data_IF_808788181413
#
_entry.id   IF_808788181413
#
_cell.length_a   1.000
_cell.length_b   1.000
_cell.length_c   1.000
_cell.angle_alpha   90.00
_cell.angle_beta   90.00
_cell.angle_gamma   90.00
#
_symmetry.space_group_name_H-M   'P 1'
#
loop_
_entity.id
_entity.type
_entity.pdbx_description
1 polymer ?
#
# COMPACT_ATOMS: atom_id res chain seq x y z
N UNK A 1 -7.89 3.20 21.04
CA UNK A 1 -8.35 1.78 20.61
C UNK A 1 -6.61 0.42 21.14
N UNK A 2 -6.67 -0.35 21.35
CA UNK A 2 -5.80 -1.71 21.50
C UNK A 2 -5.72 -2.75 21.23
N UNK A 3 -5.12 -2.77 20.15
CA UNK A 3 -4.74 -3.85 19.26
C UNK A 3 -3.57 -4.74 19.60
N UNK A 4 -4.19 -6.23 19.81
CA UNK A 4 -3.04 -7.36 19.93
C UNK A 4 -2.76 -7.63 18.83
N UNK A 5 -1.29 -7.52 18.75
CA UNK A 5 -0.50 -8.26 17.48
C UNK A 5 0.36 -9.35 17.85
N UNK A 6 0.31 -10.59 17.44
CA UNK A 6 1.09 -11.54 17.88
C UNK A 6 2.43 -11.83 17.36
N UNK A 7 3.23 -12.11 17.86
CA UNK A 7 5.05 -11.98 17.44
C UNK A 7 5.43 -13.38 17.98
N UNK A 8 5.31 -14.44 17.39
CA UNK A 8 5.77 -15.99 17.78
C UNK A 8 5.52 -16.22 19.63
N UNK A 9 6.82 -17.34 19.29
CA UNK A 9 6.80 -17.79 20.70
C UNK A 9 8.09 -18.15 20.70
N UNK A 10 8.56 -17.75 22.55
CA UNK A 10 9.77 -17.41 23.02
C UNK A 10 10.22 -18.00 24.65
N UNK A 11 10.86 -18.95 24.61
CA UNK A 11 11.19 -19.64 26.01
C UNK A 11 9.66 -20.30 26.47
N UNK A 12 8.72 -20.85 25.39
CA UNK A 12 7.46 -21.81 25.56
C UNK A 12 6.56 -20.67 25.96
N UNK A 13 6.76 -19.51 26.11
CA UNK A 13 5.32 -18.22 26.19
C UNK A 13 5.54 -17.58 24.78
N UNK A 14 3.97 -17.09 24.98
CA UNK A 14 3.65 -16.41 23.63
C UNK A 14 3.88 -15.40 23.82
N UNK A 15 4.28 -14.70 22.61
CA UNK A 15 4.77 -13.22 22.47
C UNK A 15 3.89 -12.04 21.57
N UNK A 16 3.46 -11.15 22.28
CA UNK A 16 3.24 -10.27 21.57
C UNK A 16 3.26 -8.86 21.86
N UNK A 17 2.60 -7.99 21.10
CA UNK A 17 2.46 -6.45 21.35
C UNK A 17 1.16 -5.80 21.22
N UNK A 18 0.90 -4.44 22.09
CA UNK A 18 -0.54 -3.99 22.30
C UNK A 18 -0.14 -3.20 21.70
N UNK A 19 -0.47 -2.73 19.83
CA UNK A 19 -0.45 -1.34 19.45
C UNK A 19 -1.98 -0.53 20.11
N UNK A 20 -1.22 1.01 20.29
CA UNK A 20 -2.35 1.85 20.78
C UNK A 20 -2.63 2.74 19.64
N UNK A 21 -3.78 2.85 19.33
CA UNK A 21 -4.49 4.04 18.75
C UNK A 21 -5.48 4.71 19.12
N UNK A 22 -4.73 6.11 19.09
CA UNK A 22 -5.75 6.97 20.26
C UNK A 22 -6.42 8.36 19.22
N UNK A 23 -7.91 7.90 19.23
CA UNK A 23 -8.43 8.93 18.25
C UNK A 23 -9.56 10.00 19.57
N UNK A 24 -8.68 11.35 19.72
CA UNK A 24 -9.32 12.09 20.54
C UNK A 24 -10.49 12.97 19.57
N UNK A 25 -11.28 13.29 19.71
CA UNK A 25 -12.70 14.28 19.18
C UNK A 25 -13.26 14.79 19.94
N UNK A 26 -13.55 15.96 20.28
CA UNK A 26 -14.14 17.27 20.36
C UNK A 26 -15.64 17.49 19.90
N UNK A 27 -16.72 17.46 20.57
CA UNK A 27 -17.88 17.49 20.29
C UNK A 27 -18.49 19.35 20.53
N UNK A 28 -17.89 19.88 21.01
CA UNK A 28 -17.95 21.76 20.45
C UNK A 28 -17.69 22.58 19.44
N UNK A 29 -18.44 22.67 18.69
CA UNK A 29 -18.37 22.75 17.46
C UNK A 29 -18.18 24.63 17.28
N UNK A 30 -17.13 24.74 17.99
CA UNK A 30 -16.02 26.32 17.71
C UNK A 30 -14.85 26.12 17.31
N UNK A 31 -13.31 26.50 18.03
CA UNK A 31 -12.26 27.15 17.65
C UNK A 31 -11.85 25.77 17.53
N UNK A 32 -10.75 25.06 16.89
CA UNK A 32 -9.72 23.99 16.68
C UNK A 32 -9.27 23.75 18.22
N UNK A 33 -9.74 22.40 19.07
CA UNK A 33 -9.43 22.39 19.89
C UNK A 33 -7.67 22.08 19.91
N UNK A 34 -7.16 22.07 21.15
CA UNK A 34 -5.61 21.50 21.75
C UNK A 34 -5.90 20.69 22.66
N UNK A 35 -4.14 19.94 22.67
CA UNK A 35 -4.30 18.89 23.49
C UNK A 35 -4.55 18.88 24.83
N UNK A 36 -4.06 19.90 25.38
CA UNK A 36 -4.59 20.48 27.07
C UNK A 36 -6.02 20.07 27.40
N UNK A 37 -6.88 19.92 26.34
CA UNK A 37 -8.40 19.42 26.85
C UNK A 37 -8.52 18.07 27.09
N UNK A 38 -7.67 17.30 27.16
CA UNK A 38 -6.87 15.78 27.10
C UNK A 38 -6.43 15.54 27.99
N UNK A 39 -6.29 15.73 29.99
CA UNK A 39 -5.14 15.72 30.30
C UNK A 39 -4.74 13.98 30.80
N UNK A 40 -5.58 13.11 30.43
CA UNK A 40 -4.91 11.99 30.45
C UNK A 40 -4.07 11.61 29.35
N UNK A 41 -4.35 12.28 28.27
CA UNK A 41 -3.43 12.20 26.80
C UNK A 41 -1.96 12.87 27.04
N UNK A 42 -2.32 13.92 28.18
CA UNK A 42 -0.94 14.39 28.15
C UNK A 42 0.06 13.81 29.17
N UNK A 43 -0.53 13.27 29.95
CA UNK A 43 -0.15 12.29 30.92
C UNK A 43 -0.13 10.45 30.77
N UNK A 44 -0.21 10.52 29.44
CA UNK A 44 -0.63 9.03 28.56
C UNK A 44 0.51 8.09 29.39
N UNK A 45 1.86 8.21 29.28
CA UNK A 45 2.80 7.51 29.74
C UNK A 45 2.71 7.16 30.93
N UNK A 46 1.98 7.79 32.22
CA UNK A 46 1.83 7.65 33.44
C UNK A 46 0.38 6.75 33.41
N UNK A 47 -0.57 6.95 32.84
CA UNK A 47 -1.64 6.42 32.05
C UNK A 47 -1.53 4.73 31.84
N UNK A 48 -0.51 4.54 31.36
CA UNK A 48 -0.57 3.38 30.41
C UNK A 48 0.70 2.50 31.65
N UNK A 49 1.55 2.92 32.06
CA UNK A 49 2.32 2.53 33.27
C UNK A 49 0.85 1.73 34.64
N UNK A 50 0.03 2.38 34.38
CA UNK A 50 -0.81 2.23 36.07
C UNK A 50 -1.60 1.07 35.13
N UNK A 51 -1.84 0.75 34.07
CA UNK A 51 -2.79 0.23 33.47
C UNK A 51 -2.38 -1.74 33.47
N UNK A 52 -2.93 -2.46 34.17
CA UNK A 52 -2.61 -3.92 34.43
C UNK A 52 -3.64 -4.40 32.99
N UNK A 53 -2.68 -5.46 32.46
CA UNK A 53 -3.45 -6.34 31.19
C UNK A 53 -3.64 -7.52 31.22
N UNK A 54 -5.00 -7.90 30.45
CA UNK A 54 -5.14 -8.85 30.46
C UNK A 54 -5.74 -10.02 28.82
N UNK A 55 -5.69 -10.74 28.90
CA UNK A 55 -5.93 -11.27 27.46
C UNK A 55 -7.08 -12.82 27.31
N UNK A 56 -8.05 -12.05 25.88
CA UNK A 56 -9.51 -13.29 26.11
C UNK A 56 -8.83 -13.49 24.66
N UNK A 57 -8.96 -14.85 24.64
CA UNK A 57 -9.16 -15.71 23.78
C UNK A 57 -10.39 -16.56 23.30
N UNK A 58 -10.45 -17.22 21.92
CA UNK A 58 -11.41 -18.05 21.73
C UNK A 58 -11.32 -19.50 22.40
N UNK A 59 -12.00 -19.27 23.47
CA UNK A 59 -12.54 -20.36 24.65
C UNK A 59 -13.52 -20.91 24.81
N UNK A 60 -13.52 -22.50 24.80
CA UNK A 60 -15.00 -23.17 25.05
C UNK A 60 -15.76 -22.74 26.61
N UNK A 61 -14.46 -22.26 27.09
CA UNK A 61 -15.59 -22.47 28.98
C UNK A 61 -15.31 -21.66 29.84
N UNK A 62 -14.63 -20.41 29.68
CA UNK A 62 -14.32 -19.66 30.70
C UNK A 62 -14.35 -18.12 30.11
N UNK A 63 -15.26 -16.74 30.70
CA UNK A 63 -14.49 -15.63 29.58
C UNK A 63 -13.83 -14.47 30.70
N UNK A 64 -13.14 -15.11 31.70
CA UNK A 64 -12.12 -14.26 32.60
C UNK A 64 -11.07 -13.93 31.81
N UNK A 65 -10.31 -12.93 31.53
CA UNK A 65 -8.91 -12.67 31.21
C UNK A 65 -8.21 -13.40 32.06
N UNK A 66 -6.70 -14.22 31.13
CA UNK A 66 -5.73 -14.47 31.37
C UNK A 66 -4.78 -13.60 31.90
N UNK A 67 -3.96 -13.43 32.91
CA UNK A 67 -2.66 -12.13 33.34
C UNK A 67 -1.64 -12.29 31.88
N UNK A 68 -1.61 -10.96 31.49
CA UNK A 68 -0.79 -11.03 30.62
C UNK A 68 1.08 -10.11 31.13
N UNK A 69 2.08 -10.57 31.07
CA UNK A 69 3.30 -9.51 31.78
C UNK A 69 4.13 -8.96 30.89
N UNK A 70 3.84 -7.90 31.25
CA UNK A 70 4.75 -6.96 30.20
C UNK A 70 6.28 -6.91 30.53
N UNK A 71 6.57 -6.44 28.99
CA UNK A 71 7.96 -6.75 28.97
C UNK A 71 9.02 -5.49 28.19
N UNK A 72 8.20 -4.61 27.66
CA UNK A 72 8.46 -3.68 27.53
C UNK A 72 9.05 -2.58 28.35
N UNK A 73 9.88 -1.96 28.01
CA UNK A 73 9.84 -0.67 29.20
C UNK A 73 8.92 0.28 29.64
N UNK A 74 9.46 0.57 30.84
CA UNK A 74 8.29 2.10 31.40
C UNK A 74 8.01 2.87 29.96
N UNK A 75 7.16 3.26 29.91
CA UNK A 75 6.83 4.93 28.75
C UNK A 75 7.08 5.70 29.63
N UNK A 76 8.13 6.86 28.84
CA UNK A 76 8.82 7.81 29.18
C UNK A 76 8.08 9.28 29.14
N UNK A 77 7.52 10.07 30.39
CA UNK A 77 6.82 11.26 30.38
C UNK A 77 7.27 11.95 29.59
N UNK A 78 8.94 12.59 30.36
CA UNK A 78 9.66 13.60 29.78
C UNK A 78 9.56 13.74 28.06
N UNK A 79 9.63 12.46 27.40
CA UNK A 79 10.01 12.57 26.41
C UNK A 79 8.37 12.57 25.24
N UNK A 80 7.79 12.34 25.71
CA UNK A 80 5.72 12.41 25.37
C UNK A 80 5.39 13.81 25.45
N UNK A 81 5.97 14.51 26.54
CA UNK A 81 5.71 15.86 26.98
C UNK A 81 6.76 16.90 26.15
N UNK A 82 7.86 16.33 25.77
CA UNK A 82 8.74 16.81 24.81
C UNK A 82 8.43 17.18 23.55
N UNK A 83 6.89 15.93 22.95
CA UNK A 83 6.88 15.97 21.61
C UNK A 83 5.35 16.81 21.51
N UNK A 84 4.78 16.37 22.85
CA UNK A 84 3.01 16.42 22.71
C UNK A 84 2.87 17.81 23.54
N UNK A 85 2.94 18.83 23.12
CA UNK A 85 2.67 19.80 23.67
C UNK A 85 1.40 20.30 24.31
N UNK A 86 0.95 20.80 25.87
CA UNK A 86 -0.41 21.45 25.86
C UNK A 86 -1.29 22.10 24.94
N UNK A 87 -0.18 22.97 24.25
CA UNK A 87 -1.01 23.94 22.61
C UNK A 87 -1.16 22.77 21.45
N UNK A 88 -0.89 21.67 21.22
CA UNK A 88 -0.65 21.27 20.02
C UNK A 88 -2.07 21.06 19.52
N UNK A 89 -2.18 21.25 18.46
CA UNK A 89 -3.70 21.44 17.71
C UNK A 89 -4.13 19.92 17.69
N UNK A 90 -5.33 19.57 17.98
CA UNK A 90 -6.44 18.52 17.85
C UNK A 90 -7.30 18.92 16.93
N UNK A 91 -7.29 17.77 15.75
CA UNK A 91 -8.63 18.09 14.25
C UNK A 91 -9.19 16.94 14.99
N UNK A 92 -10.90 16.90 14.58
CA UNK A 92 -11.70 15.92 15.18
C UNK A 92 -10.93 14.84 13.63
N UNK A 93 -11.03 13.69 14.51
CA UNK A 93 -10.16 12.42 13.32
C UNK A 93 -11.57 12.35 12.41
N UNK A 94 -11.46 12.49 11.07
CA UNK A 94 -11.98 11.83 10.10
C UNK A 94 -11.62 10.95 9.19
N UNK A 95 -11.86 9.95 8.89
CA UNK A 95 -11.77 8.99 8.29
C UNK A 95 -11.63 9.59 6.72
N UNK A 96 -10.18 9.35 6.16
CA UNK A 96 -10.65 9.40 4.32
C UNK A 96 -11.16 8.40 3.45
N UNK A 97 -12.15 8.78 3.54
CA UNK A 97 -12.87 7.65 2.17
C UNK A 97 -12.39 7.83 1.11
N UNK A 98 -11.27 6.78 0.49
CA UNK A 98 -10.54 6.65 -0.68
C UNK A 98 -10.79 5.77 -1.41
N UNK A 99 -11.88 4.84 -0.75
CA UNK A 99 -12.61 3.39 -1.75
C UNK A 99 -13.19 3.65 -2.54
N UNK A 100 -13.54 4.88 -3.05
CA UNK A 100 -14.09 5.93 -4.41
C UNK A 100 -13.10 6.07 -5.41
N UNK A 101 -11.58 6.17 -5.13
CA UNK A 101 -10.84 6.67 -5.69
C UNK A 101 -10.36 5.46 -6.96
N UNK A 102 -10.28 6.37 -7.65
CA UNK A 102 -9.93 4.68 -9.15
C UNK A 102 -8.78 4.61 -8.80
N UNK A 103 -7.79 3.24 -8.55
CA UNK A 103 -6.36 2.63 -8.38
C UNK A 103 -6.21 2.37 -9.84
N UNK A 104 -5.21 2.97 -10.57
CA UNK A 104 -4.95 2.72 -11.58
C UNK A 104 -2.98 2.11 -11.30
N UNK A 105 -2.54 1.13 -11.83
CA UNK A 105 -1.12 0.48 -12.19
C UNK A 105 -1.10 0.10 -13.38
N UNK A 106 0.28 -0.29 -14.01
CA UNK A 106 0.40 -1.17 -15.33
C UNK A 106 0.85 -2.65 -14.98
N UNK A 107 0.60 -3.20 -15.67
CA UNK A 107 1.20 -4.87 -15.86
C UNK A 107 2.66 -4.66 -16.17
N UNK A 108 3.91 -4.57 -15.16
CA UNK A 108 4.79 -5.27 -15.64
C UNK A 108 4.80 -6.28 -16.50
N UNK A 109 4.36 -7.83 -16.29
CA UNK A 109 5.22 -8.65 -17.01
C UNK A 109 4.63 -8.40 -18.03
N UNK A 110 3.03 -8.23 -18.76
CA UNK A 110 3.16 -7.96 -19.98
C UNK A 110 3.68 -6.67 -20.54
N UNK A 111 4.27 -5.54 -20.11
CA UNK A 111 5.07 -4.71 -21.07
C UNK A 111 6.62 -5.09 -20.84
N UNK A 112 7.15 -6.49 -20.21
CA UNK A 112 8.46 -6.73 -20.23
C UNK A 112 8.20 -7.97 -21.46
N UNK A 113 6.94 -8.47 -21.33
CA UNK A 113 6.64 -9.45 -22.72
C UNK A 113 7.24 -8.71 -24.07
N UNK A 114 6.48 -7.67 -23.78
CA UNK A 114 6.37 -7.29 -25.38
C UNK A 114 7.56 -6.87 -26.03
N UNK A 115 8.28 -6.11 -24.68
CA UNK A 115 9.65 -5.29 -25.14
C UNK A 115 10.49 -6.95 -25.20
N UNK A 116 10.75 -7.58 -24.09
CA UNK A 116 11.59 -8.88 -24.58
C UNK A 116 11.16 -9.14 -26.25
N UNK A 117 9.87 -9.94 -26.71
CA UNK A 117 9.89 -9.88 -28.23
C UNK A 117 10.40 -8.82 -29.08
N UNK A 118 10.21 -7.76 -28.71
CA UNK A 118 10.98 -6.52 -29.86
C UNK A 118 12.41 -6.64 -29.65
N UNK A 119 13.12 -7.10 -28.64
CA UNK A 119 14.46 -7.53 -28.72
C UNK A 119 14.42 -8.69 -29.35
N UNK A 120 14.08 -9.59 -28.94
CA UNK A 120 14.25 -11.33 -29.88
C UNK A 120 14.06 -11.03 -30.89
N UNK A 121 12.85 -10.80 -31.59
CA UNK A 121 12.83 -10.09 -33.10
C UNK A 121 13.74 -9.48 -33.81
N UNK A 122 14.41 -8.20 -33.18
CA UNK A 122 15.75 -7.64 -33.63
C UNK A 122 16.80 -7.94 -33.76
N UNK A 123 16.82 -8.92 -32.53
CA UNK A 123 18.19 -9.82 -32.80
C UNK A 123 18.56 -11.00 -33.49
N UNK A 124 17.15 -11.80 -33.96
CA UNK A 124 17.06 -12.98 -34.64
C UNK A 124 17.22 -12.37 -36.24
N UNK A 125 16.60 -11.33 -36.22
CA UNK A 125 16.82 -10.64 -37.86
C UNK A 125 17.69 -9.62 -38.44
N UNK A 126 18.36 -9.01 -37.52
CA UNK A 126 18.85 -7.66 -37.81
C UNK A 126 20.60 -8.17 -36.43
N UNK A 127 21.17 -9.32 -36.59
CA UNK A 127 22.58 -9.05 -35.04
C UNK A 127 23.59 -8.48 -35.38
N UNK A 128 23.67 -7.43 -36.77
CA UNK A 128 24.85 -6.78 -36.34
C UNK A 128 24.28 -5.30 -35.97
N UNK A 129 23.37 -5.27 -36.96
CA UNK A 129 23.15 -3.81 -36.74
C UNK A 129 21.48 -3.39 -36.77
N UNK A 130 21.18 -2.31 -36.22
CA UNK A 130 19.72 -1.90 -36.31
C UNK A 130 19.48 -1.94 -37.24
N UNK A 131 17.92 -2.88 -37.41
CA UNK A 131 17.31 -2.59 -38.27
C UNK A 131 16.39 -1.25 -38.92
N UNK A 132 16.30 -1.04 -40.29
CA UNK A 132 15.61 0.05 -40.76
C UNK A 132 13.90 0.17 -39.71
N UNK A 133 13.63 1.54 -39.32
CA UNK A 133 12.67 1.82 -38.40
C UNK A 133 11.38 1.05 -39.21
N UNK A 134 10.64 1.17 -40.60
CA UNK A 134 9.99 0.72 -40.94
C UNK A 134 9.95 -0.76 -40.64
N UNK A 135 10.72 -1.63 -40.35
CA UNK A 135 10.65 -3.05 -39.68
C UNK A 135 10.09 -3.77 -38.41
N UNK A 136 10.15 -2.33 -37.90
CA UNK A 136 9.67 -2.60 -36.15
C UNK A 136 8.55 -1.71 -35.97
N UNK A 137 8.15 -0.27 -36.67
CA UNK A 137 7.15 0.64 -37.03
C UNK A 137 5.73 -0.21 -37.87
N UNK A 138 5.17 -0.88 -37.74
CA UNK A 138 4.24 -1.71 -38.65
C UNK A 138 3.22 -1.68 -37.53
N UNK A 139 2.16 -1.67 -38.11
CA UNK A 139 0.38 -2.15 -37.61
C UNK A 139 0.66 -3.09 -36.01
N UNK A 140 1.50 -4.20 -36.20
CA UNK A 140 1.60 -4.94 -35.27
C UNK A 140 3.05 -5.16 -34.66
N UNK A 141 3.57 -4.10 -34.83
CA UNK A 141 4.85 -3.93 -34.01
C UNK A 141 4.80 -2.20 -32.90
N UNK A 142 5.77 -1.60 -32.87
CA UNK A 142 6.02 -0.36 -32.23
C UNK A 142 4.77 0.23 -32.47
N UNK A 143 4.01 0.03 -33.33
CA UNK A 143 2.82 1.16 -33.73
C UNK A 143 1.56 0.50 -32.60
N UNK A 144 1.91 -0.73 -32.40
CA UNK A 144 0.53 -1.11 -30.91
C UNK A 144 0.69 -0.23 -29.80
N UNK A 145 1.73 0.99 -29.46
CA UNK A 145 1.99 1.08 -28.40
C UNK A 145 2.45 2.47 -28.82
N UNK A 146 1.75 3.21 -29.66
CA UNK A 146 1.88 4.80 -30.26
C UNK A 146 0.49 5.00 -30.20
N UNK A 147 0.43 6.16 -29.21
CA UNK A 147 -0.61 6.36 -28.83
C UNK A 147 -1.22 8.56 -29.45
N UNK A 148 -0.11 8.63 -30.17
CA UNK A 148 -0.02 10.19 -30.56
C UNK A 148 -0.51 9.41 -32.41
N UNK A 149 -1.40 10.65 -33.06
CA UNK A 149 -1.95 10.37 -34.49
C UNK A 149 -0.15 10.10 -35.07
N UNK A 150 -0.13 9.66 -36.34
CA UNK A 150 0.72 9.44 -37.43
C UNK A 150 0.69 10.82 -38.42
N UNK A 151 1.95 11.26 -38.24
CA UNK A 151 2.02 13.18 -39.33
C UNK A 151 2.18 12.94 -40.51
N UNK A 152 3.49 11.68 -40.68
CA UNK A 152 3.80 11.33 -41.93
C UNK A 152 3.11 10.75 -42.97
N UNK A 153 2.93 11.05 -43.75
CA UNK A 153 1.35 10.94 -45.11
C UNK A 153 2.15 9.03 -45.12
N UNK A 154 3.43 9.14 -45.79
CA UNK A 154 3.34 7.54 -45.89
C UNK A 154 3.24 6.43 -44.93
N UNK A 155 4.23 6.88 -43.86
CA UNK A 155 3.10 6.06 -43.00
C UNK A 155 1.99 6.10 -42.36
N UNK A 156 1.21 6.83 -42.73
CA UNK A 156 -0.49 6.89 -42.22
C UNK A 156 -1.14 6.27 -43.29
N UNK A 157 -0.46 5.60 -44.54
CA UNK A 157 -1.45 4.91 -45.43
C UNK A 157 -0.87 3.25 -45.30
N UNK A 158 -0.05 3.33 -44.62
CA UNK A 158 0.74 2.11 -44.52
C UNK A 158 0.56 1.10 -43.26
N UNK A 159 0.45 2.11 -42.18
CA UNK A 159 0.83 1.78 -40.75
C UNK A 159 -0.85 2.31 -39.79
N UNK A 160 -1.89 1.15 -39.13
CA UNK A 160 -3.34 2.17 -38.68
C UNK A 160 -2.29 1.48 -36.84
N UNK A 161 -3.06 2.88 -36.36
CA UNK A 161 -3.00 2.59 -34.98
C UNK A 161 -4.42 1.73 -34.70
N UNK A 162 -3.94 1.01 -33.55
CA UNK A 162 -4.82 0.40 -32.78
C UNK A 162 -5.85 1.28 -32.13
N UNK A 163 -5.18 2.22 -31.19
CA UNK A 163 -6.25 3.51 -30.43
C UNK A 163 -5.45 4.43 -30.73
N UNK A 164 -6.14 6.08 -30.02
CA UNK A 164 -5.29 7.07 -29.72
C UNK A 164 -5.50 6.39 -28.16
N UNK A 165 -4.54 7.81 -27.79
CA UNK A 165 -4.20 8.45 -25.79
C UNK A 165 -5.93 8.60 -25.57
N UNK A 166 -7.04 9.64 -26.26
CA UNK A 166 -8.06 9.49 -25.70
C UNK A 166 -9.23 8.86 -25.75
N UNK A 167 -9.04 7.33 -26.66
CA UNK A 167 -9.94 6.55 -26.74
C UNK A 167 -9.24 5.25 -25.59
N UNK A 168 -8.11 5.35 -25.24
CA UNK A 168 -7.76 4.34 -24.37
C UNK A 168 -8.15 4.96 -22.78
N UNK A 169 -7.92 6.61 -22.53
CA UNK A 169 -7.83 6.43 -21.38
C UNK A 169 -9.97 6.75 -21.19
N UNK A 170 -10.62 6.61 -22.17
CA UNK A 170 -12.01 7.02 -22.13
C UNK A 170 -12.33 5.16 -21.82
N UNK A 171 -11.70 4.47 -22.45
CA UNK A 171 -11.94 2.73 -22.56
C UNK A 171 -11.75 2.59 -20.87
N UNK A 172 -10.48 2.57 -20.70
CA UNK A 172 -9.69 2.07 -19.02
C UNK A 172 -10.41 2.43 -17.92
N UNK A 173 -11.04 4.03 -18.39
CA UNK A 173 -11.97 4.82 -16.99
C UNK A 173 -12.93 4.19 -17.01
N UNK A 174 -13.82 4.24 -18.26
CA UNK A 174 -15.38 3.47 -18.46
C UNK A 174 -15.63 1.96 -17.48
N UNK A 175 -14.01 1.39 -17.84
CA UNK A 175 -14.06 -0.43 -17.44
C UNK A 175 -13.81 -0.09 -15.72
N UNK A 176 -13.03 0.56 -15.46
CA UNK A 176 -12.64 0.50 -14.09
C UNK A 176 -13.79 1.06 -13.61
N UNK A 177 -14.53 1.92 -13.67
CA UNK A 177 -16.14 2.72 -13.59
C UNK A 177 -17.12 1.62 -13.06
N UNK A 178 -17.26 0.66 -13.80
CA UNK A 178 -18.30 -0.24 -13.84
C UNK A 178 -17.88 -1.33 -12.99
N UNK A 179 -16.23 -1.62 -12.40
CA UNK A 179 -16.22 -2.88 -11.29
C UNK A 179 -16.77 -1.89 -10.22
N UNK A 180 -16.70 -3.31 -9.44
CA UNK A 180 -17.26 -3.07 -7.49
C UNK A 180 -16.41 -2.84 -7.11
N UNK A 181 -14.67 -2.97 -7.24
CA UNK A 181 -13.72 -2.45 -6.71
C UNK A 181 -13.06 -1.54 -7.88
N UNK A 182 -12.72 0.16 -7.67
CA UNK A 182 -12.57 1.15 -8.41
C UNK A 182 -11.17 0.71 -8.72
N UNK A 183 -10.52 -0.18 -9.49
CA UNK A 183 -9.13 -1.07 -10.31
C UNK A 183 -9.20 -1.11 -11.81
N UNK A 184 -8.40 -0.68 -12.29
CA UNK A 184 -8.11 -1.21 -13.65
C UNK A 184 -7.69 -2.44 -13.61
N UNK A 185 -8.62 -3.34 -14.67
CA UNK A 185 -8.35 -4.81 -14.82
C UNK A 185 -7.31 -4.90 -15.64
N UNK A 186 -6.27 -6.33 -15.88
CA UNK A 186 -5.22 -7.02 -16.09
C UNK A 186 -5.79 -7.93 -16.56
N UNK A 187 -5.54 -8.55 -17.86
CA UNK A 187 -5.73 -9.28 -18.42
C UNK A 187 -4.28 -10.45 -18.46
N UNK A 188 -4.13 -11.85 -18.50
CA UNK A 188 -3.03 -12.26 -18.32
C UNK A 188 -2.34 -12.24 -19.53
N UNK A 189 -2.93 -12.12 -20.61
CA UNK A 189 -2.11 -12.05 -22.08
C UNK A 189 -1.51 -10.27 -22.68
N UNK A 190 -0.54 -10.12 -22.97
CA UNK A 190 -0.04 -8.67 -23.41
C UNK A 190 -1.33 -8.23 -23.84
N UNK A 191 -1.45 -6.56 -23.58
CA UNK A 191 -2.50 -6.06 -24.21
C UNK A 191 -1.66 -4.73 -24.71
N UNK A 192 -0.41 -4.74 -25.77
CA UNK A 192 0.32 -3.62 -25.64
C UNK A 192 -0.31 -2.02 -25.88
N UNK A 193 -1.04 -1.75 -26.59
CA UNK A 193 -2.28 -0.59 -26.68
C UNK A 193 -2.50 -0.21 -25.24
N UNK A 194 -3.11 -1.38 -24.53
CA UNK A 194 -4.06 -0.84 -23.14
C UNK A 194 -2.61 -0.35 -22.16
N UNK A 195 -1.73 -1.84 -22.16
CA UNK A 195 -0.27 -1.77 -21.36
C UNK A 195 0.56 -0.52 -21.13
N UNK A 196 0.59 -0.24 -22.64
CA UNK A 196 1.46 0.77 -22.60
C UNK A 196 0.81 2.39 -22.46
N UNK A 197 -0.23 2.65 -22.52
CA UNK A 197 -1.37 3.77 -21.97
C UNK A 197 -1.27 3.18 -20.18
N UNK A 198 -1.40 2.46 -20.10
CA UNK A 198 -1.10 2.27 -18.33
C UNK A 198 0.08 2.53 -17.49
N UNK A 199 1.26 2.22 -18.64
CA UNK A 199 2.25 2.68 -18.17
C UNK A 199 2.61 4.41 -18.01
N UNK A 200 2.46 4.70 -19.55
CA UNK A 200 2.24 6.43 -18.74
C UNK A 200 2.08 7.05 -18.26
N UNK A 201 0.22 6.56 -18.21
CA UNK A 201 -0.24 7.57 -17.69
C UNK A 201 -0.15 7.04 -15.65
N UNK A 202 0.56 6.26 -15.68
CA UNK A 202 1.13 5.59 -13.72
C UNK A 202 2.16 6.91 -14.14
N UNK A 203 3.15 6.88 -14.97
CA UNK A 203 4.09 7.78 -14.66
C UNK A 203 4.17 9.32 -15.03
N UNK A 204 2.80 9.77 -14.91
CA UNK A 204 2.71 10.97 -16.19
C UNK A 204 2.82 12.00 -14.82
N UNK A 205 3.59 12.95 -15.02
CA UNK A 205 3.33 14.44 -13.86
C UNK A 205 2.34 14.82 -13.69
N UNK A 206 1.96 14.65 -12.76
CA UNK A 206 0.27 15.48 -12.06
C UNK A 206 0.41 16.72 -12.24
N UNK A 207 1.61 17.50 -11.79
CA UNK A 207 2.00 18.73 -12.55
C UNK A 207 1.02 19.48 -13.11
N UNK A 208 0.32 20.94 -13.28
CA UNK A 208 -0.57 21.56 -14.54
C UNK A 208 0.52 22.47 -15.38
N UNK A 209 0.50 21.40 -16.56
CA UNK A 209 0.98 22.61 -17.33
C UNK A 209 0.38 23.65 -17.61
N UNK A 210 0.81 25.11 -17.44
CA UNK A 210 -0.47 26.36 -18.08
C UNK A 210 0.18 27.01 -18.70
N UNK A 211 -0.01 27.43 -19.82
CA UNK A 211 0.32 28.79 -20.80
C UNK A 211 0.81 30.12 -20.30
N UNK A 212 2.07 30.92 -20.25
CA UNK A 212 2.58 31.65 -19.74
C UNK A 212 1.40 33.26 -20.84
N UNK A 213 0.58 33.71 -19.64
CA UNK A 213 -0.57 34.54 -20.98
C UNK A 213 0.16 35.81 -21.95
N UNK A 214 1.87 36.18 -21.91
CA UNK A 214 2.19 36.77 -22.28
C UNK A 214 3.41 36.10 -23.42
N UNK A 215 4.00 35.21 -22.67
CA UNK A 215 5.19 34.22 -23.72
C UNK A 215 4.54 33.51 -24.25
N UNK A 216 3.15 32.91 -24.22
CA UNK A 216 2.44 31.54 -24.39
C UNK A 216 3.62 30.34 -24.46
N UNK A 217 4.78 30.37 -23.29
CA UNK A 217 5.49 29.51 -23.47
C UNK A 217 5.02 28.16 -21.88
N UNK A 218 4.99 27.15 -22.00
CA UNK A 218 4.84 26.32 -20.82
C UNK A 218 5.19 26.35 -19.36
N UNK A 219 4.56 27.35 -18.69
CA UNK A 219 4.85 27.28 -17.20
C UNK A 219 4.56 25.79 -16.50
N UNK A 220 5.21 25.07 -15.77
CA UNK A 220 4.90 24.10 -14.75
C UNK A 220 4.64 24.96 -13.57
N UNK A 221 3.25 24.28 -12.90
CA UNK A 221 2.63 25.11 -11.89
C UNK A 221 3.28 24.42 -10.87
N UNK A 222 4.34 24.78 -9.86
CA UNK A 222 4.87 24.46 -8.87
C UNK A 222 3.75 24.91 -7.60
N UNK A 223 3.27 23.49 -6.76
CA UNK A 223 2.54 23.86 -5.84
C UNK A 223 3.85 24.29 -4.60
N UNK A 224 2.96 25.71 -4.25
CA UNK A 224 4.04 26.49 -3.24
C UNK A 224 4.40 25.46 -1.73
N UNK A 225 5.11 24.99 -0.95
CA UNK A 225 5.09 24.44 -0.17
C UNK A 225 5.58 24.90 0.60
N UNK A 226 4.13 25.12 1.64
CA UNK A 226 4.00 25.30 3.11
C UNK A 226 4.20 24.79 4.24
N UNK A 227 4.94 25.35 4.74
CA UNK A 227 5.21 24.55 6.52
C UNK A 227 3.67 24.06 6.70
N UNK A 228 3.41 22.91 6.75
CA UNK A 228 2.57 22.20 7.58
C UNK A 228 1.94 22.14 9.19
N UNK A 229 0.71 22.37 9.14
CA UNK A 229 0.52 22.77 10.86
C UNK A 229 0.02 21.06 11.03
N UNK A 230 0.71 20.26 11.75
CA UNK A 230 0.55 18.64 12.30
C UNK A 230 -0.25 19.02 13.37
N UNK A 231 -1.34 18.27 13.66
CA UNK A 231 -2.07 17.77 14.44
C UNK A 231 -1.67 16.57 15.03
N UNK A 232 -2.22 16.55 16.62
CA UNK A 232 -2.01 15.43 17.13
C UNK A 232 -2.00 14.10 16.83
N UNK A 233 -3.00 13.93 16.22
CA UNK A 233 -3.34 12.50 15.21
C UNK A 233 -2.14 11.89 13.93
N UNK A 234 -1.74 13.47 13.26
CA UNK A 234 -0.43 13.40 12.53
C UNK A 234 0.52 13.11 13.17
N UNK A 235 0.98 13.91 14.19
CA UNK A 235 1.93 13.37 14.95
C UNK A 235 2.59 12.16 15.60
N UNK A 236 1.40 11.92 16.23
CA UNK A 236 0.97 9.93 16.36
C UNK A 236 1.50 9.07 14.89
N UNK A 237 0.90 9.44 13.58
CA UNK A 237 1.10 8.80 12.43
C UNK A 237 2.36 8.81 12.02
N UNK A 238 3.14 9.78 12.39
CA UNK A 238 4.34 9.77 12.09
C UNK A 238 5.20 8.77 12.85
N UNK A 239 5.21 8.54 13.95
CA UNK A 239 5.93 8.28 15.19
C UNK A 239 5.43 6.35 15.19
N UNK A 240 4.81 5.72 13.92
CA UNK A 240 4.61 4.57 13.85
C UNK A 240 5.31 4.44 13.27
N UNK A 241 6.44 4.53 12.68
CA UNK A 241 7.46 4.63 11.47
C UNK A 241 8.89 4.38 12.60
N UNK A 242 8.51 4.30 13.69
CA UNK A 242 10.01 4.71 15.00
C UNK A 242 9.71 3.52 16.16
N UNK A 243 9.80 2.53 15.61
CA UNK A 243 9.25 1.36 16.52
C UNK A 243 9.77 0.97 17.91
N UNK A 244 11.35 1.73 18.11
CA UNK A 244 11.77 1.99 19.88
C UNK A 244 11.16 3.31 20.41
N UNK A 245 11.23 4.07 19.41
CA UNK A 245 10.12 5.34 19.89
C UNK A 245 8.49 4.97 20.52
N UNK A 246 8.21 4.12 19.53
CA UNK A 246 6.90 3.53 20.14
C UNK A 246 6.64 3.20 21.43
N UNK A 247 7.47 2.55 21.67
CA UNK A 247 7.79 1.74 23.15
C UNK A 247 8.12 2.40 24.34
N UNK A 248 9.14 3.40 24.22
CA UNK A 248 9.23 4.60 25.27
C UNK A 248 8.05 5.63 25.43
N UNK A 249 6.93 5.57 24.09
CA UNK A 249 5.85 6.55 24.01
C UNK A 249 4.78 5.92 25.08
N UNK A 250 4.61 4.77 24.90
CA UNK A 250 3.46 3.82 25.26
C UNK A 250 2.25 3.23 23.94
N UNK A 251 2.84 3.85 23.09
CA UNK A 251 2.40 4.07 21.67
C UNK A 251 1.93 2.18 21.26
N UNK A 252 3.73 1.49 21.45
CA UNK A 252 3.29 0.21 21.52
C UNK A 252 3.90 -0.96 22.64
N UNK A 253 3.24 -1.80 23.30
CA UNK A 253 3.66 -2.27 24.74
C UNK A 253 3.87 -3.86 24.45
N UNK A 254 4.89 -4.33 24.83
CA UNK A 254 5.21 -5.50 24.58
C UNK A 254 4.54 -6.69 25.85
N UNK A 255 4.50 -8.06 25.47
CA UNK A 255 3.61 -8.68 26.68
C UNK A 255 4.24 -9.98 26.36
N UNK A 256 4.19 -11.38 27.37
CA UNK A 256 4.70 -12.29 27.47
C UNK A 256 3.59 -13.30 28.21
N UNK A 257 3.19 -14.57 27.66
CA UNK A 257 1.89 -15.01 28.33
C UNK A 257 2.37 -16.55 28.38
N UNK A 258 1.67 -16.83 29.55
CA UNK A 258 2.39 -18.86 29.72
C UNK A 258 1.28 -19.28 28.72
N UNK A 259 1.32 -20.45 27.92
CA UNK A 259 0.35 -20.87 27.20
C UNK A 259 -0.52 -21.55 28.31
N UNK A 260 -1.79 -21.15 27.82
CA UNK A 260 -2.67 -21.64 28.35
C UNK A 260 -3.11 -23.02 28.32
N UNK A 261 -3.49 -24.39 29.18
CA UNK A 261 -3.53 -25.52 28.64
C UNK A 261 -4.67 -25.79 27.53
N UNK A 262 -5.81 -24.44 27.57
CA UNK A 262 -7.13 -24.59 26.78
C UNK A 262 -6.87 -23.97 25.44
N UNK A 263 -5.65 -23.23 24.81
CA UNK A 263 -5.11 -22.34 24.12
C UNK A 263 -5.30 -23.58 22.49
N UNK A 264 -6.68 -22.75 21.85
CA UNK A 264 -6.51 -23.53 20.54
C UNK A 264 -5.41 -22.98 19.43
N UNK A 265 -5.41 -24.42 18.95
CA UNK A 265 -4.12 -24.11 17.37
C UNK A 265 -4.77 -23.09 16.69
N UNK A 266 -5.91 -22.10 16.57
CA UNK A 266 -6.21 -20.79 15.86
C UNK A 266 -7.59 -20.36 16.06
N UNK A 267 -7.43 -19.25 16.02
CA UNK A 267 -9.45 -18.73 16.83
C UNK A 267 -8.95 -17.19 16.35
N UNK A 268 -9.32 -16.31 17.56
CA UNK A 268 -9.28 -15.24 17.93
C UNK A 268 -8.71 -15.03 19.32
N UNK A 269 -8.20 -13.48 19.20
CA UNK A 269 -7.54 -13.28 20.32
C UNK A 269 -7.72 -11.56 20.86
N UNK A 270 -7.36 -11.18 21.99
CA UNK A 270 -7.72 -9.78 22.52
C UNK A 270 -7.32 -9.85 23.65
N UNK A 271 -6.31 -8.43 23.81
CA UNK A 271 -5.95 -7.83 24.76
C UNK A 271 -7.53 -6.57 25.38
N UNK A 272 -7.04 -6.89 27.00
CA UNK A 272 -7.90 -6.33 27.82
C UNK A 272 -6.98 -5.34 28.90
N UNK A 273 -7.31 -3.82 28.23
CA UNK A 273 -6.41 -2.97 29.58
C UNK A 273 -7.68 -2.95 30.45
N UNK A 274 -7.61 -3.40 31.60
CA UNK A 274 -8.42 -3.32 33.16
C UNK A 274 -8.86 -2.55 33.58
N UNK A 275 -9.51 -2.02 34.05
CA UNK A 275 -10.26 -0.45 34.36
C UNK A 275 -10.99 0.14 33.30
N UNK A 276 -10.71 -0.13 32.29
CA UNK A 276 -10.98 0.77 30.98
C UNK A 276 -12.00 0.25 30.15
N UNK A 277 -12.89 1.32 29.36
CA UNK A 277 -13.89 0.62 28.26
C UNK A 277 -13.56 1.05 26.85
N UNK A 278 -12.02 0.97 26.75
CA UNK A 278 -11.67 1.15 25.30
C UNK A 278 -11.66 -0.19 24.69
N UNK A 279 -12.02 0.76 23.17
CA UNK A 279 -11.97 -0.75 21.95
C UNK A 279 -11.17 -1.70 21.93
N UNK A 280 -11.23 -3.02 22.17
CA UNK A 280 -10.58 -3.88 21.53
C UNK A 280 -10.72 -4.84 20.74
N UNK A 281 -10.55 -5.13 19.68
CA UNK A 281 -10.85 -5.36 18.64
C UNK A 281 -10.10 -7.16 18.65
N UNK A 282 -10.73 -8.10 18.36
CA UNK A 282 -10.28 -9.39 17.90
C UNK A 282 -9.16 -9.37 16.78
N UNK A 283 -7.96 -10.35 17.29
CA UNK A 283 -7.34 -10.46 16.06
C UNK A 283 -7.41 -12.24 16.13
N UNK A 284 -7.56 -12.31 14.54
CA UNK A 284 -7.41 -13.83 14.62
C UNK A 284 -5.83 -14.07 14.25
N UNK A 285 -5.56 -15.57 14.82
CA UNK A 285 -4.21 -15.95 14.78
C UNK A 285 -3.98 -17.60 14.51
N UNK A 286 -2.95 -17.89 14.37
CA UNK A 286 -2.52 -19.53 14.24
C UNK A 286 -1.75 -19.66 15.54
N UNK A 287 -1.66 -20.91 15.99
CA UNK A 287 -0.86 -21.58 16.63
C UNK A 287 -0.70 -22.59 16.72
N UNK A 288 1.01 -22.96 16.42
CA UNK A 288 1.87 -24.01 16.32
C UNK A 288 2.84 -24.11 17.35
N UNK A 289 3.18 -24.64 18.65
CA UNK A 289 4.21 -24.29 19.37
C UNK A 289 5.72 -25.48 18.46
N UNK A 290 4.57 -26.83 18.26
CA UNK A 290 5.76 -27.42 17.70
C UNK A 290 6.69 -26.64 16.19
N UNK A 291 5.80 -25.71 15.81
CA UNK A 291 6.86 -24.65 14.72
C UNK A 291 7.58 -23.63 14.88
N UNK A 292 6.87 -23.45 16.00
CA UNK A 292 7.06 -21.57 16.72
C UNK A 292 6.04 -21.07 16.61
N UNK A 293 5.01 -21.27 15.99
CA UNK A 293 4.18 -20.39 15.18
C UNK A 293 3.38 -19.98 16.08
N UNK A 294 3.16 -18.58 16.59
CA UNK A 294 2.04 -17.83 17.15
C UNK A 294 1.91 -16.35 15.95
N UNK A 295 0.96 -16.07 15.35
CA UNK A 295 0.70 -15.17 14.26
C UNK A 295 -0.52 -14.94 13.62
N UNK A 296 -0.60 -13.67 13.13
CA UNK A 296 -1.67 -13.40 12.33
C UNK A 296 -1.91 -13.82 11.53
N UNK A 297 -3.38 -14.63 11.86
CA UNK A 297 -3.88 -15.49 11.12
C UNK A 297 -4.47 -14.56 9.71
N UNK A 298 -4.17 -14.88 8.30
CA UNK A 298 -4.28 -14.33 7.13
C UNK A 298 -6.33 -14.94 6.61
N UNK A 299 -6.52 -13.81 6.45
CA UNK A 299 -7.92 -13.68 5.61
C UNK A 299 -8.12 -14.26 4.28
N UNK A 300 -6.60 -13.90 3.56
CA UNK A 300 -6.76 -15.07 2.22
C UNK A 300 -6.01 -16.53 2.07
N UNK A 301 -6.42 -16.75 0.97
CA UNK A 301 -5.85 -18.29 0.50
C UNK A 301 -5.54 -18.14 -1.05
N UNK A 302 -4.51 -18.71 -1.21
CA UNK A 302 -3.53 -18.54 -0.15
C UNK A 302 -2.99 -17.58 0.70
N UNK A 303 -2.15 -17.60 1.68
CA UNK A 303 -1.77 -16.29 2.16
C UNK A 303 -0.83 -15.44 1.60
N UNK A 304 -0.81 -14.36 1.73
CA UNK A 304 -0.06 -13.40 1.64
C UNK A 304 1.46 -13.53 1.84
N UNK A 305 1.52 -13.44 3.41
CA UNK A 305 2.72 -13.57 3.93
C UNK A 305 2.74 -15.44 4.89
N UNK A 306 3.54 -15.99 4.58
CA UNK A 306 3.85 -16.92 5.51
C UNK A 306 5.17 -17.26 6.25
N UNK A 307 4.72 -17.09 7.34
CA UNK A 307 6.00 -17.16 8.54
C UNK A 307 6.89 -16.03 8.01
N UNK A 308 6.26 -14.70 8.37
CA UNK A 308 6.77 -13.16 8.10
C UNK A 308 7.55 -12.77 6.70
N UNK A 309 7.35 -13.54 5.90
CA UNK A 309 8.13 -13.62 4.22
C UNK A 309 7.03 -13.37 3.71
N UNK A 310 6.90 -12.44 2.66
CA UNK A 310 6.28 -12.86 1.55
C UNK A 310 5.93 -13.69 1.15
N UNK A 311 4.78 -14.56 0.36
CA UNK A 311 4.78 -15.88 -0.22
C UNK A 311 5.16 -16.02 -1.63
N UNK A 312 6.80 -15.65 -1.89
CA UNK A 312 7.12 -15.90 -3.10
C UNK A 312 7.45 -17.00 -3.61
N UNK A 313 6.36 -18.10 -2.97
CA UNK A 313 6.31 -19.49 -3.96
C UNK A 313 5.02 -19.28 -4.51
N UNK A 314 4.14 -18.27 -4.37
CA UNK A 314 2.99 -17.88 -5.14
C UNK A 314 2.92 -17.53 -6.45
N UNK A 315 3.39 -17.98 -7.31
CA UNK A 315 3.87 -17.60 -8.83
C UNK A 315 2.37 -17.28 -9.59
N UNK A 316 1.87 -17.25 -9.05
CA UNK A 316 0.37 -16.67 -9.59
C UNK A 316 0.20 -15.31 -9.19
N UNK A 317 0.96 -15.33 -7.96
CA UNK A 317 0.87 -14.10 -6.85
C UNK A 317 2.14 -13.15 -7.78
N UNK A 318 2.88 -13.54 -7.67
CA UNK A 318 4.74 -12.88 -7.55
C UNK A 318 5.20 -13.26 -8.76
N UNK A 319 6.35 -12.18 -9.23
CA UNK A 319 6.93 -12.49 -10.05
C UNK A 319 8.65 -11.67 -9.77
N UNK A 320 9.54 -12.40 -10.29
CA UNK A 320 10.89 -11.71 -9.73
C UNK A 320 11.21 -10.79 -10.84
N UNK A 321 11.47 -9.64 -11.53
CA UNK A 321 11.82 -8.92 -12.52
C UNK A 321 14.00 -8.70 -12.37
N UNK A 322 14.49 -8.40 -13.42
CA UNK A 322 15.70 -8.19 -12.57
C UNK A 322 16.20 -6.92 -13.72
N UNK A 323 15.39 -6.60 -14.54
CA UNK A 323 15.68 -5.31 -15.72
C UNK A 323 14.70 -4.25 -14.98
N UNK A 324 15.12 -2.77 -15.33
CA UNK A 324 14.60 -1.82 -14.85
C UNK A 324 13.75 -1.66 -16.24
N UNK A 325 12.30 -2.08 -16.19
CA UNK A 325 11.36 -2.07 -16.76
C UNK A 325 10.54 -0.81 -17.01
N UNK A 326 10.79 -0.03 -16.12
CA UNK A 326 10.27 1.31 -15.77
C UNK A 326 10.55 1.95 -17.50
N UNK A 327 12.36 2.15 -16.95
CA UNK A 327 12.89 3.02 -18.12
C UNK A 327 13.14 2.38 -19.26
N UNK A 328 13.19 1.03 -19.52
CA UNK A 328 13.44 0.24 -20.85
C UNK A 328 11.67 0.82 -21.45
N UNK A 329 10.63 0.02 -20.97
CA UNK A 329 9.64 0.23 -21.84
C UNK A 329 9.05 1.92 -21.81
N UNK A 330 9.47 3.00 -21.15
CA UNK A 330 9.19 4.35 -21.57
C UNK A 330 9.86 4.43 -22.35
N UNK A 331 11.12 4.26 -22.65
CA UNK A 331 12.05 4.47 -23.93
C UNK A 331 11.79 3.87 -24.98
N UNK A 332 11.31 2.86 -25.34
CA UNK A 332 10.57 1.58 -26.22
C UNK A 332 8.97 2.46 -26.68
N UNK A 333 8.27 3.32 -25.22
CA UNK A 333 7.27 4.27 -26.26
C UNK A 333 7.57 5.12 -26.74
N UNK A 334 8.98 6.11 -26.17
CA UNK A 334 9.40 7.07 -27.52
C UNK A 334 9.97 6.75 -27.98
N UNK A 335 10.67 5.74 -28.44
CA UNK A 335 11.19 5.26 -29.75
C UNK A 335 9.93 4.92 -30.88
N UNK A 336 8.35 4.79 -30.25
CA UNK A 336 7.22 4.33 -31.37
C UNK A 336 6.52 5.81 -31.42
N UNK A 337 7.01 6.58 -30.34
CA UNK A 337 6.68 8.41 -30.72
C UNK A 337 7.21 8.85 -31.87
N UNK A 338 8.91 8.39 -31.35
CA UNK A 338 9.43 9.23 -32.61
C UNK A 338 9.98 8.53 -33.78
N UNK A 339 8.89 7.60 -34.08
CA UNK A 339 9.65 6.71 -34.99
C UNK A 339 9.61 7.35 -36.54
N UNK A 340 8.68 8.55 -37.02
CA UNK A 340 8.27 9.09 -38.10
C UNK A 340 9.62 9.81 -38.86
N UNK A 341 10.71 10.70 -37.16
CA UNK A 341 11.89 10.96 -37.78
C UNK A 341 12.67 10.11 -37.55
N UNK A 342 13.11 8.82 -37.52
CA UNK A 342 14.17 7.83 -37.31
C UNK A 342 14.13 7.17 -38.75
N UNK A 343 15.69 6.78 -39.62
CA UNK A 343 15.68 5.99 -40.48
C UNK A 343 15.64 4.78 -39.26
N UNK A 344 16.82 4.34 -38.59
CA UNK A 344 17.25 2.96 -37.92
C UNK A 344 16.02 3.10 -36.23
N UNK A 345 15.86 1.78 -36.15
CA UNK A 345 15.22 1.17 -35.14
C UNK A 345 16.84 1.24 -33.69
N UNK A 346 17.00 2.18 -33.13
CA UNK A 346 18.25 1.43 -32.37
C UNK A 346 17.22 1.56 -31.11
N UNK A 347 17.15 0.37 -30.52
CA UNK A 347 16.61 -0.31 -29.05
C UNK A 347 16.97 0.53 -28.29
N UNK A 348 16.56 0.99 -27.09
CA UNK A 348 16.68 1.07 -25.55
C UNK A 348 18.10 0.19 -24.92
N UNK A 349 18.87 0.48 -24.64
CA UNK A 349 20.05 -0.32 -23.63
C UNK A 349 19.05 -0.74 -22.55
N UNK A 350 19.68 -2.29 -22.11
CA UNK A 350 18.66 -2.79 -21.31
C UNK A 350 19.97 -2.80 -20.18
N UNK A 351 19.00 -2.31 -18.88
CA UNK A 351 19.89 -1.97 -17.28
C UNK A 351 19.12 -3.09 -17.09
N UNK A 352 20.14 -3.66 -15.64
CA UNK A 352 19.62 -4.19 -14.27
C UNK A 352 18.96 -3.16 -13.84
N UNK A 353 17.86 -3.35 -12.82
CA UNK A 353 18.22 -2.77 -11.51
C UNK A 353 18.17 -3.54 -10.18
N UNK A 354 18.81 -4.77 -10.33
CA UNK A 354 18.98 -5.72 -9.38
C UNK A 354 17.42 -7.04 -8.95
N UNK A 355 17.07 -7.27 -8.25
CA UNK A 355 15.67 -8.64 -8.05
C UNK A 355 14.89 -7.24 -7.41
N UNK A 356 13.80 -7.15 -8.20
CA UNK A 356 12.60 -6.50 -8.13
C UNK A 356 11.32 -7.58 -8.05
N UNK A 357 10.53 -7.68 -7.12
CA UNK A 357 9.59 -8.10 -6.83
C UNK A 357 8.16 -7.71 -7.07
N UNK A 358 7.52 -8.03 -8.69
CA UNK A 358 5.99 -6.96 -9.21
C UNK A 358 4.95 -8.74 -8.45
N UNK A 359 3.61 -7.32 -7.94
CA UNK A 359 2.71 -8.04 -7.90
C UNK A 359 1.63 -8.39 -8.80
N UNK A 360 0.89 -9.80 -8.94
CA UNK A 360 -0.35 -9.10 -9.80
C UNK A 360 -1.61 -8.65 -9.01
N UNK A 361 -2.38 -7.76 -10.17
CA UNK A 361 -3.63 -7.54 -9.71
C UNK A 361 -3.10 -6.33 -8.66
N UNK A 362 -2.17 -5.48 -7.96
CA UNK A 362 -2.13 -4.86 -7.30
C UNK A 362 -2.59 -3.84 -6.98
N UNK A 363 -3.01 -2.99 -8.59
CA UNK A 363 -3.94 -1.82 -8.27
C UNK A 363 -5.43 -2.60 -7.35
N UNK A 364 -6.20 -4.08 -7.96
CA UNK A 364 -7.06 -4.41 -7.26
C UNK A 364 -6.86 -4.78 -5.51
N UNK A 365 -5.73 -5.31 -5.50
CA UNK A 365 -5.14 -5.38 -3.77
C UNK A 365 -5.13 -3.95 -3.29
N UNK A 366 -4.68 -3.09 -3.79
CA UNK A 366 -4.52 -1.27 -2.80
C UNK A 366 -6.28 -1.40 -2.95
N UNK A 367 -6.82 -1.27 -4.11
CA UNK A 367 -8.00 -0.85 -3.86
C UNK A 367 -9.26 -1.78 -2.69
N UNK A 368 -8.86 -3.15 -2.83
CA UNK A 368 -9.51 -4.08 -1.65
C UNK A 368 -9.32 -3.65 -0.18
N UNK A 369 -7.98 -2.82 -0.26
CA UNK A 369 -7.21 -2.62 1.10
C UNK A 369 -8.38 -1.33 1.70
N UNK A 370 -8.22 -0.58 0.54
CA UNK A 370 -9.13 0.88 1.01
C UNK A 370 -10.66 0.25 0.86
N UNK A 371 -11.21 -0.20 0.36
CA UNK A 371 -12.39 -0.52 0.81
C UNK A 371 -12.39 -1.24 1.88
N UNK A 372 -11.97 -2.10 2.74
CA UNK A 372 -11.61 -2.86 3.52
C UNK A 372 -11.33 -1.87 4.65
N UNK A 373 -10.58 -0.91 4.91
CA UNK A 373 -10.25 0.17 5.78
C UNK A 373 -11.58 1.22 6.07
N UNK A 374 -12.47 1.47 4.81
CA UNK A 374 -13.67 1.87 5.36
C UNK A 374 -15.02 0.84 6.06
N UNK A 375 -15.00 -0.39 5.49
CA UNK A 375 -15.79 -1.66 6.21
C UNK A 375 -15.57 -1.46 7.71
N UNK A 376 -13.81 -1.40 8.12
CA UNK A 376 -13.72 -1.61 9.55
C UNK A 376 -13.85 -0.65 10.54
N UNK A 377 -13.46 1.08 9.65
CA UNK A 377 -13.82 2.02 10.47
C UNK A 377 -15.24 2.27 10.83
N UNK A 378 -16.52 1.64 9.75
CA UNK A 378 -17.86 1.85 9.88
C UNK A 378 -18.22 0.80 11.02
N UNK A 379 -17.67 0.01 10.55
CA UNK A 379 -18.03 -1.02 12.22
C UNK A 379 -18.07 -1.08 13.60
N UNK A 380 -16.48 -0.13 13.79
CA UNK A 380 -15.90 0.28 14.79
C UNK A 380 -16.90 1.23 15.30
N UNK A 381 -17.46 2.50 14.70
CA UNK A 381 -18.18 3.49 14.96
C UNK A 381 -20.06 3.53 15.45
N UNK A 382 -20.08 1.95 14.74
CA UNK A 382 -20.99 0.66 15.10
C UNK A 382 -20.89 0.38 16.26
N UNK A 383 -19.91 0.66 16.87
CA UNK A 383 -19.22 -0.31 17.88
C UNK A 383 -19.57 -2.15 17.81
N UNK A 384 -19.61 -2.68 16.51
CA UNK A 384 -19.96 -3.92 16.07
C UNK A 384 -18.47 -4.93 16.62
N UNK A 385 -18.57 -6.00 17.03
CA UNK A 385 -17.01 -6.98 17.37
C UNK A 385 -16.57 -6.84 15.73
N UNK A 386 -15.31 -6.42 16.16
CA UNK A 386 -14.36 -6.44 15.03
C UNK A 386 -13.00 -7.41 15.02
N UNK A 387 -13.13 -8.41 14.43
CA UNK A 387 -11.58 -9.28 13.61
C UNK A 387 -11.35 -9.19 12.78
N UNK A 388 -9.85 -8.76 13.21
CA UNK A 388 -9.03 -8.39 12.22
C UNK A 388 -7.89 -9.52 12.14
N UNK A 389 -7.12 -9.80 10.73
CA UNK A 389 -6.62 -10.51 9.90
C UNK A 389 -5.23 -9.69 9.57
N UNK A 390 -3.90 -10.58 9.37
CA UNK A 390 -2.76 -10.16 9.24
C UNK A 390 -3.03 -9.20 8.03
N UNK A 391 -3.71 -9.19 6.96
CA UNK A 391 -3.91 -7.66 5.65
C UNK A 391 -4.21 -6.29 6.57
N UNK A 392 -5.39 -6.45 7.88
CA UNK A 392 -5.77 -5.64 8.74
C UNK A 392 -5.00 -5.18 9.66
N UNK A 393 -3.38 -5.31 9.84
CA UNK A 393 -3.18 -5.16 10.78
C UNK A 393 -1.37 -4.54 10.04
N UNK A 394 -1.43 -2.97 10.62
CA UNK A 394 -0.30 -1.76 9.94
C UNK A 394 0.88 -2.49 10.69
N UNK A 395 1.28 -3.11 12.09
CA UNK A 395 2.44 -3.66 12.93
C UNK A 395 2.40 -4.87 13.30
N UNK A 396 2.96 -6.20 13.55
CA UNK A 396 3.31 -6.83 13.79
C UNK A 396 4.67 -7.58 13.54
#
# INVERSE_FOLDING_TARGET
MWTLCPNGIKDGKLQFSAAVSIRLEEGSGGKTPSLNLFPEILNWPETVKAINFGVTYDKKKSAEPVEARRVSPDPDLELWQAIFKPEAPVFNFKMADLSKNLVVSYPVKNVLTFVASTYLNVASESPEEPPPMEKLFHTDGLAQIRLKPITDVRLAQTVQLRTTQQVMAQSVRREAESQKIKAVQVTPLPQPPKDFFLLRDFHKPKNRITLDPKTKQPIIKKVPITKPQIDFHQALAFITNYPALMRLLGLAIDFELEVPADFPSSGWIKIVPQGRNDETPRTAYNYDPGRGIFEAASSQKPPEVVNGFLNLADDEQYDLVQLDVDAVALKTAELADTAETKEKADLPALRSSGLGVVKNEQAKSIAKVLVRAVELNSDLVRKRELTLYAEDLIQG
#
